data_IF_051537820083
#
_entry.id   IF_051537820083
#
_cell.length_a   1.000
_cell.length_b   1.000
_cell.length_c   1.000
_cell.angle_alpha   90.00
_cell.angle_beta   90.00
_cell.angle_gamma   90.00
#
_symmetry.space_group_name_H-M   'P 1'
#
loop_
_entity.id
_entity.type
_entity.pdbx_description
1 polymer ?
#
# COMPACT_ATOMS: atom_id res chain seq x y z
N UNK A 1 -22.14 7.94 2.45
CA UNK A 1 -21.41 5.84 1.82
C UNK A 1 -22.64 4.79 3.13
N UNK A 2 -23.43 4.72 1.88
CA UNK A 2 -24.56 3.84 3.09
C UNK A 2 -23.83 2.21 2.18
N UNK A 3 -24.08 1.34 2.99
CA UNK A 3 -23.48 -0.36 3.01
C UNK A 3 -23.57 -0.78 1.18
N UNK A 4 -24.61 -0.11 0.40
CA UNK A 4 -24.48 -0.72 -1.32
C UNK A 4 -23.58 0.26 -1.72
N UNK A 5 -23.13 1.60 -1.51
CA UNK A 5 -21.92 2.54 -1.94
C UNK A 5 -20.46 2.35 -2.41
N UNK A 6 -19.64 0.84 -1.41
CA UNK A 6 -18.48 0.71 -1.69
C UNK A 6 -18.57 -0.18 -3.10
N UNK A 7 -17.52 0.06 -3.98
CA UNK A 7 -17.94 -0.76 -5.11
C UNK A 7 -16.71 -2.40 -4.43
N UNK A 8 -18.21 -3.02 -5.11
CA UNK A 8 -17.68 -4.75 -4.74
C UNK A 8 -17.17 -5.35 -6.28
N UNK A 9 -16.25 -6.13 -5.65
CA UNK A 9 -15.52 -6.54 -7.02
C UNK A 9 -16.48 -7.92 -6.90
N UNK A 10 -16.67 -8.20 -8.20
CA UNK A 10 -17.04 -9.71 -8.61
C UNK A 10 -16.00 -10.47 -7.92
N UNK A 11 -15.41 -11.68 -7.98
CA UNK A 11 -14.77 -12.54 -7.43
C UNK A 11 -13.74 -13.12 -8.80
N UNK A 12 -14.38 -12.86 -9.96
CA UNK A 12 -13.64 -13.26 -10.94
C UNK A 12 -12.81 -11.93 -11.20
N UNK A 13 -13.31 -10.71 -10.94
CA UNK A 13 -12.77 -9.52 -11.03
C UNK A 13 -11.56 -9.14 -10.30
N UNK A 14 -12.34 -9.78 -9.08
CA UNK A 14 -10.71 -9.62 -7.99
C UNK A 14 -9.13 -10.33 -8.41
N UNK A 15 -9.69 -11.65 -9.01
CA UNK A 15 -9.21 -12.50 -9.74
C UNK A 15 -7.95 -11.97 -11.30
N UNK A 16 -9.03 -11.24 -11.90
CA UNK A 16 -8.13 -10.91 -12.81
C UNK A 16 -7.03 -9.41 -12.38
N UNK A 17 -7.71 -8.67 -11.22
CA UNK A 17 -7.03 -7.65 -10.84
C UNK A 17 -5.39 -7.99 -10.45
N UNK A 18 -6.14 -9.32 -9.49
CA UNK A 18 -4.70 -9.55 -8.99
C UNK A 18 -3.47 -10.45 -9.60
N UNK A 19 -3.94 -11.11 -11.16
CA UNK A 19 -3.58 -11.52 -11.96
C UNK A 19 -2.80 -10.45 -13.16
N UNK A 20 -3.79 -9.09 -13.12
CA UNK A 20 -3.48 -8.15 -14.41
C UNK A 20 -1.92 -7.14 -13.46
N UNK A 21 -1.92 -6.94 -11.96
CA UNK A 21 -1.11 -6.43 -11.72
C UNK A 21 0.14 -7.21 -10.95
N UNK A 22 0.31 -8.53 -10.84
CA UNK A 22 1.19 -9.32 -10.65
C UNK A 22 1.31 -9.79 -9.58
N UNK A 23 0.02 -9.23 -8.45
CA UNK A 23 0.18 -9.09 -7.17
C UNK A 23 0.34 -10.78 -6.94
N UNK A 24 -0.40 -11.66 -7.00
CA UNK A 24 -0.64 -12.76 -7.21
C UNK A 24 -1.27 -13.74 -7.42
N UNK A 25 -0.88 -15.06 -8.01
CA UNK A 25 -1.74 -16.41 -8.67
C UNK A 25 -2.36 -16.98 -7.93
N UNK A 26 -4.03 -16.50 -7.82
CA UNK A 26 -4.80 -17.18 -7.04
C UNK A 26 -6.01 -17.73 -7.91
N UNK A 27 -6.23 -18.95 -7.52
CA UNK A 27 -7.39 -19.78 -7.87
C UNK A 27 -9.36 -19.17 -7.33
N UNK A 28 -10.33 -19.52 -8.22
CA UNK A 28 -11.48 -19.03 -7.10
C UNK A 28 -11.93 -19.70 -6.09
N UNK A 29 -11.21 -20.82 -5.44
CA UNK A 29 -11.12 -21.29 -4.46
C UNK A 29 -10.36 -20.61 -3.34
N UNK A 30 -9.59 -20.20 -3.62
CA UNK A 30 -8.55 -19.42 -2.84
C UNK A 30 -9.43 -18.22 -1.91
N UNK A 31 -10.40 -17.94 -2.89
CA UNK A 31 -11.23 -16.52 -2.36
C UNK A 31 -12.56 -17.62 -1.65
N UNK A 32 -13.20 -18.42 -2.23
CA UNK A 32 -14.39 -19.02 -1.45
C UNK A 32 -14.30 -20.02 -0.30
N UNK A 33 -13.42 -20.36 -0.17
CA UNK A 33 -12.78 -21.50 1.05
C UNK A 33 -11.19 -20.92 1.39
N UNK A 34 -11.08 -19.25 1.92
CA UNK A 34 -9.67 -18.48 1.75
C UNK A 34 -9.28 -19.40 3.46
N UNK A 35 -8.30 -19.87 2.96
CA UNK A 35 -7.28 -20.36 4.24
C UNK A 35 -6.25 -19.42 4.73
N UNK A 36 -6.25 -19.08 5.93
CA UNK A 36 -5.15 -17.93 7.35
C UNK A 36 -3.92 -18.06 6.14
N UNK A 37 -3.00 -18.89 6.00
CA UNK A 37 -2.00 -19.11 5.37
C UNK A 37 -2.11 -18.11 4.12
N UNK A 38 -3.43 -18.36 3.12
CA UNK A 38 -2.89 -17.74 1.36
C UNK A 38 -3.82 -16.55 1.93
N UNK A 39 -4.14 -15.99 2.98
CA UNK A 39 -5.08 -14.64 3.33
C UNK A 39 -3.71 -14.03 3.92
N UNK A 40 -3.32 -14.33 4.81
CA UNK A 40 -1.72 -13.69 4.94
C UNK A 40 -0.90 -13.51 4.00
N UNK A 41 -0.54 -14.32 3.15
CA UNK A 41 0.42 -14.33 1.93
C UNK A 41 -0.34 -12.68 1.19
N UNK A 42 -1.45 -13.41 1.09
CA UNK A 42 -2.54 -12.12 -0.10
C UNK A 42 -2.50 -10.74 0.11
N UNK A 43 -2.53 -10.93 1.52
CA UNK A 43 -2.65 -9.30 2.39
C UNK A 43 -1.13 -8.63 2.31
N UNK A 44 -0.40 -9.88 2.47
CA UNK A 44 1.26 -9.01 2.48
C UNK A 44 1.42 -8.37 0.86
N UNK A 45 1.28 -9.03 0.47
CA UNK A 45 1.60 -8.87 -1.22
C UNK A 45 1.03 -7.67 -1.90
N UNK A 46 -0.43 -7.80 -1.60
CA UNK A 46 -1.33 -6.49 -1.93
C UNK A 46 -0.54 -5.48 -0.91
N UNK A 47 -0.01 -5.09 0.35
CA UNK A 47 0.42 -4.41 0.72
C UNK A 47 1.69 -3.58 0.29
N UNK A 48 2.30 -4.76 0.01
CA UNK A 48 4.01 -4.59 -0.74
C UNK A 48 3.58 -3.84 -1.74
N UNK A 49 3.09 -4.17 -2.79
CA UNK A 49 2.44 -3.97 -3.88
C UNK A 49 1.76 -1.93 -4.38
N UNK A 50 1.09 -1.99 -3.02
CA UNK A 50 1.02 -0.64 -2.56
C UNK A 50 2.17 0.18 -2.29
N UNK A 51 3.13 -0.21 -1.57
CA UNK A 51 4.75 0.29 -0.91
C UNK A 51 5.63 0.60 -2.06
N UNK A 52 5.74 -0.67 -3.08
CA UNK A 52 6.78 -0.52 -4.29
C UNK A 52 6.33 0.57 -5.26
N UNK A 53 5.12 0.83 -5.29
CA UNK A 53 4.21 1.69 -5.94
C UNK A 53 4.90 3.10 -5.72
N UNK A 54 4.47 3.27 -4.54
CA UNK A 54 4.95 4.61 -3.88
C UNK A 54 6.33 4.98 -3.79
N UNK A 55 7.05 3.94 -3.82
CA UNK A 55 8.59 4.26 -3.88
C UNK A 55 8.47 4.32 -5.34
N UNK A 56 8.50 3.75 -6.61
CA UNK A 56 8.70 4.13 -7.74
C UNK A 56 8.01 5.83 -8.45
N UNK A 57 6.74 6.24 -7.46
CA UNK A 57 6.25 7.23 -7.58
C UNK A 57 6.93 8.47 -7.55
N UNK A 58 8.07 8.24 -6.25
CA UNK A 58 8.76 9.07 -5.37
C UNK A 58 10.21 9.44 -6.42
N UNK A 59 10.30 8.08 -6.98
CA UNK A 59 11.42 8.36 -7.72
C UNK A 59 11.38 8.77 -9.05
N UNK A 60 10.10 8.82 -9.42
CA UNK A 60 9.74 9.29 -10.97
C UNK A 60 9.48 11.13 -10.52
N UNK A 61 9.02 11.52 -9.85
CA UNK A 61 9.04 12.61 -8.75
C UNK A 61 9.90 13.01 -8.23
N UNK A 62 11.32 12.59 -8.11
CA UNK A 62 12.38 13.29 -7.72
C UNK A 62 14.02 14.28 -8.90
N UNK A 63 13.25 14.71 -8.96
CA UNK A 63 14.47 16.14 -9.75
C UNK A 63 15.52 16.43 -9.39
N UNK A 64 16.49 16.34 -9.81
CA UNK A 64 17.75 16.51 -8.69
C UNK A 64 18.26 17.91 -8.44
N UNK A 65 17.12 18.97 -8.51
CA UNK A 65 17.43 20.05 -7.86
C UNK A 65 16.16 20.93 -7.91
N UNK A 66 15.53 21.24 -6.84
CA UNK A 66 15.72 23.06 -6.07
C UNK A 66 13.95 23.05 -6.34
N UNK A 67 12.97 23.63 -5.14
CA UNK A 67 12.53 24.35 -4.97
C UNK A 67 10.85 24.42 -5.37
N UNK A 68 10.45 23.93 -6.04
CA UNK A 68 8.40 23.80 -6.35
C UNK A 68 8.21 22.46 -5.71
N UNK A 69 9.11 21.77 -5.20
CA UNK A 69 8.05 20.23 -4.64
C UNK A 69 8.29 20.27 -2.97
N UNK A 70 8.41 21.73 -2.50
CA UNK A 70 8.68 21.47 -1.30
C UNK A 70 7.09 21.19 -0.54
N UNK A 71 6.20 21.50 -1.27
CA UNK A 71 4.97 22.32 -0.95
C UNK A 71 4.28 20.87 -0.86
N UNK A 72 4.07 19.95 -2.49
CA UNK A 72 3.67 18.53 -2.83
C UNK A 72 3.95 17.42 -1.73
N UNK A 73 5.36 17.84 -1.71
CA UNK A 73 6.67 16.63 -0.95
C UNK A 73 5.86 16.87 0.86
N UNK A 74 5.48 17.95 0.76
CA UNK A 74 4.81 17.83 2.48
C UNK A 74 3.83 17.41 2.52
N UNK A 75 3.04 17.68 1.46
CA UNK A 75 1.24 16.72 1.56
C UNK A 75 1.78 15.34 1.29
N UNK A 76 2.26 15.21 0.53
CA UNK A 76 2.56 13.58 0.23
C UNK A 76 3.79 12.78 1.16
N UNK A 77 4.66 13.47 1.63
CA UNK A 77 5.56 12.60 2.27
C UNK A 77 4.99 13.02 3.97
N UNK A 78 3.85 14.25 4.06
CA UNK A 78 2.41 13.74 5.04
C UNK A 78 1.41 12.57 5.55
N UNK A 79 0.92 12.14 4.08
CA UNK A 79 0.36 11.41 3.99
C UNK A 79 0.92 10.09 4.07
N UNK A 80 1.88 9.77 3.67
CA UNK A 80 3.34 8.86 3.43
C UNK A 80 3.46 8.57 5.00
N UNK A 81 3.41 9.70 5.76
CA UNK A 81 3.99 9.55 7.21
C UNK A 81 2.70 8.65 7.83
N UNK A 82 1.54 9.34 7.49
CA UNK A 82 0.32 8.98 7.93
C UNK A 82 -0.14 7.84 7.91
N UNK A 83 0.34 7.31 6.77
CA UNK A 83 -0.14 5.89 6.31
C UNK A 83 0.74 4.68 6.68
N UNK A 84 2.36 5.38 6.61
CA UNK A 84 3.52 4.39 6.31
C UNK A 84 4.63 4.65 7.91
N UNK A 85 4.50 6.18 8.19
CA UNK A 85 5.80 6.35 9.41
C UNK A 85 5.32 6.31 10.37
N UNK A 86 4.36 5.57 10.98
CA UNK A 86 4.80 4.95 11.97
C UNK A 86 4.76 3.46 11.98
N UNK A 87 5.68 2.47 11.61
CA UNK A 87 6.63 1.71 12.01
C UNK A 87 7.47 1.28 11.97
N UNK A 88 7.81 1.88 10.56
CA UNK A 88 9.96 1.77 10.36
C UNK A 88 10.99 2.72 11.38
N UNK A 89 10.95 2.54 12.53
CA UNK A 89 11.66 2.26 13.16
C UNK A 89 12.24 0.95 13.43
N UNK A 90 12.65 0.78 12.45
CA UNK A 90 14.39 -0.32 12.57
C UNK A 90 15.06 -0.61 14.13
N UNK A 91 14.70 0.54 14.80
CA UNK A 91 14.86 0.87 16.45
C UNK A 91 13.49 -0.20 17.18
N UNK A 92 12.15 0.02 16.22
CA UNK A 92 10.97 -0.51 17.60
C UNK A 92 11.09 -2.23 17.01
N UNK A 93 11.40 -2.81 15.50
CA UNK A 93 11.69 -4.08 14.93
C UNK A 93 13.15 -4.51 15.75
N UNK A 94 13.90 -3.73 15.74
CA UNK A 94 15.13 -4.09 16.63
C UNK A 94 14.91 -4.48 18.03
N UNK A 95 14.44 -3.69 18.91
CA UNK A 95 13.93 -3.14 20.37
C UNK A 95 13.04 -4.10 20.38
N UNK A 96 11.91 -4.98 19.84
CA UNK A 96 11.25 -5.50 20.09
C UNK A 96 11.59 -7.02 19.82
N UNK A 97 12.32 -7.10 18.87
CA UNK A 97 13.31 -8.52 18.52
C UNK A 97 14.28 -8.83 19.71
N UNK A 98 14.65 -7.89 20.22
CA UNK A 98 15.23 -8.37 21.25
C UNK A 98 14.62 -8.02 22.75
N UNK A 99 13.05 -7.92 23.02
CA UNK A 99 12.30 -8.09 23.96
C UNK A 99 11.68 -9.31 23.64
N UNK A 100 11.56 -10.12 22.70
CA UNK A 100 11.52 -11.41 22.22
C UNK A 100 12.53 -12.26 22.65
N UNK A 101 13.33 -12.08 22.37
CA UNK A 101 15.07 -12.88 22.96
C UNK A 101 14.91 -13.13 24.42
N UNK A 102 14.13 -12.09 25.08
CA UNK A 102 14.27 -12.40 27.00
C UNK A 102 12.85 -13.49 27.25
N UNK A 103 12.00 -13.36 25.96
CA UNK A 103 10.92 -14.58 26.51
C UNK A 103 11.59 -15.55 26.56
N UNK A 104 10.70 -16.79 27.37
CA UNK A 104 11.06 -18.20 27.70
C UNK A 104 10.87 -19.38 26.36
N UNK A 105 10.41 -18.93 25.27
CA UNK A 105 10.01 -19.51 23.82
C UNK A 105 9.69 -18.12 22.86
N UNK A 106 10.82 -17.96 22.40
CA UNK A 106 11.10 -16.88 21.37
C UNK A 106 10.08 -17.01 20.09
N UNK A 107 10.76 -18.72 19.56
CA UNK A 107 9.67 -18.94 18.81
C UNK A 107 9.11 -19.34 18.51
N UNK A 108 8.14 -19.32 19.49
CA UNK A 108 6.31 -19.67 18.89
C UNK A 108 5.71 -18.34 19.01
N UNK A 109 6.69 -16.77 19.33
CA UNK A 109 5.56 -15.56 19.67
C UNK A 109 6.11 -15.03 17.85
N UNK A 110 6.89 -15.59 17.15
CA UNK A 110 7.72 -14.57 16.00
C UNK A 110 6.34 -14.70 14.54
N UNK A 111 5.35 -16.19 14.79
CA UNK A 111 4.27 -15.71 13.94
C UNK A 111 3.46 -14.88 14.29
N UNK A 112 2.65 -14.98 15.72
CA UNK A 112 1.81 -13.91 15.98
C UNK A 112 2.20 -12.47 16.14
N UNK A 113 3.74 -12.37 15.91
CA UNK A 113 3.67 -10.68 15.56
C UNK A 113 3.70 -10.40 14.32
N UNK A 114 4.26 -11.32 13.32
CA UNK A 114 4.13 -10.82 12.00
C UNK A 114 2.45 -10.67 11.30
N UNK A 115 1.26 -11.47 12.22
CA UNK A 115 0.51 -11.55 11.98
C UNK A 115 -0.40 -10.28 12.68
N UNK A 116 0.80 -9.93 14.00
CA UNK A 116 0.08 -9.16 14.71
C UNK A 116 0.41 -7.23 13.87
N UNK A 117 1.45 -7.46 13.12
CA UNK A 117 2.12 -5.97 12.17
C UNK A 117 1.35 -6.23 11.52
N UNK A 118 0.67 -6.98 10.96
CA UNK A 118 0.31 -7.52 9.46
C UNK A 118 -1.33 -6.98 9.58
N UNK A 119 -2.16 -7.62 10.63
CA UNK A 119 -3.30 -6.81 11.05
C UNK A 119 -3.31 -5.70 11.21
N UNK A 120 -2.25 -4.60 11.61
CA UNK A 120 -2.68 -3.45 12.47
C UNK A 120 -1.86 -2.19 10.78
N UNK A 121 -1.20 -2.98 10.04
CA UNK A 121 -1.00 -2.20 8.81
C UNK A 121 -2.28 -2.18 7.96
N UNK A 122 -2.66 -3.50 7.79
CA UNK A 122 -4.26 -3.34 7.05
C UNK A 122 -5.38 -3.04 7.90
N UNK A 123 -5.35 -2.42 8.85
CA UNK A 123 -6.58 -1.72 9.70
C UNK A 123 -6.27 -0.08 9.30
N UNK A 124 -4.94 -0.06 9.55
CA UNK A 124 -4.68 1.57 9.11
C UNK A 124 -5.32 1.70 8.29
N UNK A 125 -4.80 0.89 6.56
CA UNK A 125 -5.17 0.92 5.49
C UNK A 125 -6.08 1.00 5.83
N UNK A 126 -7.46 0.23 5.58
CA UNK A 126 -8.90 -0.12 5.49
C UNK A 126 -9.63 1.31 6.29
N UNK A 127 -9.04 1.75 7.63
CA UNK A 127 -9.74 3.14 8.26
C UNK A 127 -9.61 4.47 6.74
N UNK A 128 -8.49 4.42 6.45
CA UNK A 128 -7.93 5.09 5.67
C UNK A 128 -8.90 5.49 4.48
N UNK A 129 -8.98 4.25 4.14
CA UNK A 129 -10.02 4.33 2.93
C UNK A 129 -11.55 4.61 3.31
N UNK A 130 -11.71 4.66 4.66
CA UNK A 130 -13.47 5.13 5.01
C UNK A 130 -14.28 4.04 4.69
N UNK A 131 -14.12 2.89 5.31
CA UNK A 131 -15.09 1.59 4.38
C UNK A 131 -16.49 2.25 5.58
N UNK A 132 -17.15 1.53 5.20
CA UNK A 132 -18.66 1.70 6.06
C UNK A 132 -18.44 1.05 7.59
N UNK A 133 -18.36 1.85 8.82
CA UNK A 133 -18.26 1.58 10.13
C UNK A 133 -18.48 -0.29 10.50
N UNK A 134 -19.92 -0.88 9.67
CA UNK A 134 -19.69 -2.65 10.23
C UNK A 134 -18.79 -3.19 9.77
N UNK A 135 -18.10 -2.74 8.73
CA UNK A 135 -16.66 -3.64 7.97
C UNK A 135 -15.50 -3.02 8.98
N UNK A 136 -15.54 -3.43 10.52
CA UNK A 136 -14.34 -3.45 11.24
C UNK A 136 -12.97 -4.24 10.52
N UNK A 137 -12.14 -4.68 10.25
CA UNK A 137 -11.32 -4.93 10.09
C UNK A 137 -10.70 -5.77 11.27
N UNK A 138 -10.90 -6.97 11.30
CA UNK A 138 -9.89 -7.31 13.24
C UNK A 138 -9.11 -8.69 12.77
N UNK A 139 -8.79 -9.12 13.86
CA UNK A 139 -7.57 -10.10 13.78
C UNK A 139 -8.40 -11.51 13.12
N UNK A 140 -9.48 -11.80 13.59
CA UNK A 140 -10.04 -13.36 12.84
C UNK A 140 -10.27 -13.03 11.51
N UNK A 141 -10.51 -11.79 10.34
CA UNK A 141 -9.84 -11.88 9.17
C UNK A 141 -8.38 -12.29 8.65
N UNK A 142 -7.50 -12.29 9.48
CA UNK A 142 -6.25 -12.66 9.34
C UNK A 142 -6.26 -14.35 9.76
N UNK A 143 -6.45 -15.25 10.78
CA UNK A 143 -6.75 -16.31 11.96
C UNK A 143 -7.61 -17.05 11.24
N UNK A 144 -9.16 -16.43 11.51
CA UNK A 144 -10.01 -17.19 10.67
C UNK A 144 -10.83 -16.46 9.54
N UNK A 145 -10.17 -16.40 8.40
CA UNK A 145 -10.98 -15.91 7.29
C UNK A 145 -12.53 -16.47 6.85
N UNK A 146 -13.13 -15.64 7.07
CA UNK A 146 -14.25 -15.49 6.39
C UNK A 146 -15.00 -15.21 5.00
N UNK A 147 -15.04 -16.15 4.01
CA UNK A 147 -15.34 -15.71 2.60
C UNK A 147 -15.37 -14.43 2.25
N UNK A 148 -17.07 -14.03 2.53
CA UNK A 148 -17.84 -13.11 2.42
C UNK A 148 -17.24 -11.11 2.77
N UNK A 149 -16.01 -11.76 3.85
CA UNK A 149 -15.59 -10.31 4.74
C UNK A 149 -14.19 -10.22 3.74
N UNK A 150 -13.59 -11.56 3.12
CA UNK A 150 -12.75 -11.64 2.49
C UNK A 150 -12.33 -10.61 1.58
N UNK A 151 -13.63 -11.11 0.53
CA UNK A 151 -13.92 -10.83 -0.76
C UNK A 151 -14.16 -8.94 -0.74
N UNK A 152 -14.83 -9.23 0.37
CA UNK A 152 -15.08 -7.72 0.82
C UNK A 152 -14.01 -6.56 0.98
N UNK A 153 -12.92 -7.67 1.80
CA UNK A 153 -11.87 -6.13 1.90
C UNK A 153 -11.02 -6.38 1.14
N UNK A 154 -10.76 -7.56 0.13
CA UNK A 154 -9.95 -7.78 -1.17
C UNK A 154 -10.92 -6.33 -2.00
N UNK A 155 -11.94 -6.83 -1.93
CA UNK A 155 -12.51 -5.20 -3.15
C UNK A 155 -12.14 -4.18 -2.73
N UNK A 156 -12.04 -3.47 -1.41
CA UNK A 156 -12.04 -2.26 -0.87
C UNK A 156 -10.45 -2.26 -1.34
N UNK A 157 -9.18 -2.96 -0.89
CA UNK A 157 -7.86 -2.91 -1.29
C UNK A 157 -7.66 -2.47 -3.14
N UNK A 158 -8.22 -3.43 -3.60
CA UNK A 158 -8.34 -3.50 -5.04
C UNK A 158 -8.85 -2.40 -5.67
N UNK A 159 -9.86 -1.90 -5.32
CA UNK A 159 -10.30 -0.94 -6.21
C UNK A 159 -9.57 0.14 -5.79
N UNK A 160 -9.03 0.44 -4.67
CA UNK A 160 -7.62 1.37 -4.25
C UNK A 160 -6.57 0.80 -5.41
N UNK A 161 -5.98 0.42 -5.47
CA UNK A 161 -5.12 0.11 -6.45
C UNK A 161 -5.49 0.49 -7.68
N UNK A 162 -7.09 0.30 -8.46
CA UNK A 162 -7.33 0.40 -9.31
C UNK A 162 -7.47 2.29 -9.90
N UNK A 163 -8.29 2.88 -9.14
CA UNK A 163 -8.33 4.00 -9.00
C UNK A 163 -7.08 4.70 -8.71
N UNK A 164 -5.72 4.00 -8.50
CA UNK A 164 -4.66 4.82 -8.13
C UNK A 164 -3.63 4.92 -9.07
N UNK A 165 -3.89 3.42 -10.30
CA UNK A 165 -3.64 3.30 -11.36
C UNK A 165 -4.37 4.80 -12.34
N UNK A 166 -5.15 4.34 -12.59
CA UNK A 166 -6.23 5.36 -13.18
C UNK A 166 -5.70 7.01 -12.86
N UNK A 167 -5.70 6.56 -12.09
CA UNK A 167 -5.05 8.65 -11.44
C UNK A 167 -3.44 8.92 -12.31
N UNK A 168 -2.60 7.72 -12.02
CA UNK A 168 -1.60 7.96 -12.40
C UNK A 168 -1.29 7.64 -13.70
N UNK A 169 -1.55 7.08 -14.28
CA UNK A 169 -2.19 7.15 -16.16
C UNK A 169 -2.50 8.87 -16.77
N UNK A 170 -3.51 9.06 -15.85
CA UNK A 170 -4.09 10.89 -16.09
C UNK A 170 -3.05 11.78 -16.00
N UNK A 171 -2.39 11.54 -14.72
CA UNK A 171 -1.01 12.68 -14.51
C UNK A 171 0.10 12.42 -15.24
N UNK A 172 0.35 11.35 -15.63
CA UNK A 172 1.64 10.94 -16.63
C UNK A 172 2.18 11.79 -17.68
N UNK A 173 1.17 12.32 -18.48
CA UNK A 173 1.24 13.42 -19.19
C UNK A 173 2.36 14.96 -18.92
N UNK A 174 1.60 15.61 -17.27
CA UNK A 174 2.24 16.61 -16.97
C UNK A 174 3.56 16.02 -16.24
N UNK A 175 3.62 15.06 -15.52
CA UNK A 175 4.93 14.40 -15.26
C UNK A 175 5.90 14.54 -16.40
N UNK A 176 5.64 14.17 -17.35
CA UNK A 176 6.61 14.53 -18.92
C UNK A 176 6.94 15.93 -19.10
N UNK A 177 6.07 16.52 -19.35
CA UNK A 177 5.82 18.15 -19.71
C UNK A 177 6.87 19.03 -18.04
N UNK A 178 6.48 18.16 -16.71
CA UNK A 178 7.34 18.62 -15.94
C UNK A 178 8.50 18.62 -15.96
N UNK A 179 9.06 17.48 -16.47
CA UNK A 179 10.59 17.36 -16.65
C UNK A 179 11.22 17.86 -17.73
N UNK A 180 10.33 18.21 -18.65
CA UNK A 180 10.60 18.59 -20.49
C UNK A 180 10.77 20.17 -19.64
N UNK A 181 10.17 20.65 -19.00
CA UNK A 181 10.54 21.92 -18.33
C UNK A 181 12.00 22.56 -17.36
N UNK A 182 11.75 21.57 -16.67
CA UNK A 182 12.52 21.50 -15.88
C UNK A 182 14.36 21.28 -16.64
N UNK A 183 14.31 20.50 -17.33
CA UNK A 183 15.34 20.39 -18.11
C UNK A 183 15.53 21.65 -19.27
N UNK A 184 15.08 22.18 -19.86
CA UNK A 184 15.20 23.52 -20.53
C UNK A 184 15.79 24.48 -19.83
N UNK A 185 14.83 24.78 -18.28
CA UNK A 185 15.74 25.76 -17.29
C UNK A 185 17.27 25.09 -17.09
N UNK A 186 17.77 23.79 -16.73
CA UNK A 186 18.66 23.34 -16.35
C UNK A 186 19.60 24.06 -17.72
N UNK A 187 19.16 23.79 -18.89
CA UNK A 187 20.20 24.02 -20.55
C UNK A 187 20.33 26.01 -20.32
N UNK A 188 19.29 26.69 -19.80
CA UNK A 188 19.59 27.88 -20.07
C UNK A 188 20.28 28.34 -19.01
N UNK A 189 20.62 27.95 -17.70
CA UNK A 189 21.22 28.07 -16.45
C UNK A 189 22.36 28.02 -16.77
N UNK A 190 23.09 26.53 -17.36
CA UNK A 190 24.48 26.21 -17.90
C UNK A 190 25.10 27.35 -18.76
N UNK A 191 24.08 27.30 -20.18
CA UNK A 191 24.43 28.37 -21.18
C UNK A 191 24.67 30.07 -20.32
N UNK A 192 24.02 30.54 -19.62
CA UNK A 192 24.03 31.85 -18.41
C UNK A 192 25.50 31.94 -18.09
N UNK A 193 25.54 30.30 -17.10
CA UNK A 193 26.83 30.74 -16.73
C UNK A 193 28.51 30.54 -16.99
N UNK A 194 28.52 30.52 -18.49
CA UNK A 194 29.42 29.88 -19.67
C UNK A 194 29.79 31.67 -20.73
N UNK A 195 28.59 32.48 -20.32
CA UNK A 195 29.21 33.61 -21.32
C UNK A 195 29.26 34.74 -19.71
#
# INVERSE_FOLDING_TARGET
MDLHSYPKLLRQEIIQVLHKFEIAFVDENDITNPKPDVVLDLYTRILNHLLDFLEYFFFLFNPSHHTFLIHQRRLLTLFLSFILYREDNDQLDQLEFESLARLENPGLFVQSFRVTKLYNKIKKMINALKCPKEYTFNLADLVKPDPDRTEFFLSALLNFCLDRYARMDAISPLVVELNDLEQQIMDIEKTKIAE
#
